data_IF_670966742371
#
_entry.id   IF_670966742371
#
_cell.length_a   1.000
_cell.length_b   1.000
_cell.length_c   1.000
_cell.angle_alpha   90.00
_cell.angle_beta   90.00
_cell.angle_gamma   90.00
#
_symmetry.space_group_name_H-M   'P 1'
#
loop_
_entity.id
_entity.type
_entity.pdbx_description
1 polymer ?
#
# COMPACT_ATOMS: atom_id res chain seq x y z
N UNK A 1 -13.16 -10.65 -23.97
CA UNK A 1 -11.46 -11.18 -22.44
C UNK A 1 -11.74 -10.47 -21.56
N UNK A 2 -11.38 -11.43 -20.72
CA UNK A 2 -11.42 -10.62 -19.22
C UNK A 2 -9.74 -10.55 -18.66
N UNK A 3 -9.68 -9.17 -18.92
CA UNK A 3 -8.35 -8.89 -18.88
C UNK A 3 -7.58 -9.04 -16.93
N UNK A 4 -6.59 -9.75 -16.68
CA UNK A 4 -6.06 -9.85 -15.61
C UNK A 4 -5.55 -8.84 -15.46
N UNK A 5 -5.75 -8.21 -14.19
CA UNK A 5 -4.70 -7.41 -13.47
C UNK A 5 -4.16 -7.38 -12.24
N UNK A 6 -2.41 -7.52 -12.48
CA UNK A 6 -1.31 -7.75 -11.70
C UNK A 6 -0.48 -6.23 -11.12
N UNK A 7 -0.36 -6.81 -9.84
CA UNK A 7 0.75 -5.26 -9.44
C UNK A 7 2.01 -5.60 -9.61
N UNK A 8 2.77 -5.16 -10.27
CA UNK A 8 4.34 -5.23 -10.85
C UNK A 8 5.03 -4.91 -9.88
N UNK A 9 4.65 -3.54 -9.48
CA UNK A 9 5.35 -3.01 -8.03
C UNK A 9 4.58 -2.22 -7.36
N UNK A 10 4.85 -1.82 -6.02
CA UNK A 10 4.10 -1.68 -5.30
C UNK A 10 5.03 -0.84 -4.14
N UNK A 11 4.28 0.32 -4.23
CA UNK A 11 5.23 1.57 -3.39
C UNK A 11 4.33 2.51 -2.56
N UNK A 12 4.45 2.47 -1.05
CA UNK A 12 3.46 3.36 -0.17
C UNK A 12 4.42 4.07 0.60
N UNK A 13 4.46 5.27 0.52
CA UNK A 13 4.81 6.27 2.20
C UNK A 13 3.92 6.68 2.52
N UNK A 14 4.40 6.51 3.84
CA UNK A 14 3.23 7.69 5.03
C UNK A 14 1.96 7.46 5.12
N UNK A 15 1.27 6.03 4.91
CA UNK A 15 -0.20 5.91 4.91
C UNK A 15 -0.44 5.10 6.05
N UNK A 16 -1.21 5.84 6.79
CA UNK A 16 -1.51 4.93 7.68
C UNK A 16 -0.06 4.94 8.88
N UNK A 17 -0.33 3.32 9.02
CA UNK A 17 1.16 2.83 10.28
C UNK A 17 2.45 2.35 8.94
N UNK A 18 2.16 2.48 7.67
CA UNK A 18 3.32 2.22 7.19
C UNK A 18 3.93 3.60 7.03
N UNK A 19 5.64 3.67 7.63
CA UNK A 19 6.22 4.52 6.72
C UNK A 19 7.16 4.48 5.35
N UNK A 20 7.48 3.06 4.85
CA UNK A 20 7.69 3.00 3.73
C UNK A 20 7.32 1.44 3.38
N UNK A 21 7.19 1.33 2.19
CA UNK A 21 7.19 0.03 1.55
C UNK A 21 7.26 0.14 -0.24
N UNK A 22 8.20 -0.60 -0.11
CA UNK A 22 8.75 -0.88 -1.73
C UNK A 22 8.65 -2.28 -2.28
N UNK A 23 8.13 -3.06 -2.74
CA UNK A 23 8.02 -4.14 -3.26
C UNK A 23 7.61 -4.32 -4.74
N UNK A 24 8.27 -5.72 -5.58
CA UNK A 24 7.81 -6.58 -6.66
C UNK A 24 7.38 -7.44 -5.84
N UNK A 25 5.73 -7.55 -6.18
CA UNK A 25 5.45 -8.76 -5.99
C UNK A 25 5.60 -9.97 -6.69
N UNK A 26 5.33 -11.46 -6.04
CA UNK A 26 5.86 -12.35 -7.50
C UNK A 26 4.38 -12.13 -8.52
N UNK A 27 4.85 -12.53 -9.72
CA UNK A 27 4.38 -11.88 -11.23
C UNK A 27 3.31 -13.01 -11.29
N UNK A 28 3.70 -14.27 -11.01
CA UNK A 28 1.99 -15.06 -10.74
C UNK A 28 2.57 -15.84 -9.08
N UNK A 29 1.10 -16.59 -8.61
CA UNK A 29 1.01 -17.16 -7.31
C UNK A 29 0.93 -16.34 -6.25
N UNK A 30 0.52 -16.93 -5.19
CA UNK A 30 0.47 -15.84 -3.89
C UNK A 30 1.97 -14.88 -3.79
N UNK A 31 1.44 -14.26 -3.28
CA UNK A 31 2.35 -12.95 -2.47
C UNK A 31 1.79 -12.65 -0.61
N UNK A 32 2.76 -12.82 -0.09
CA UNK A 32 2.12 -12.70 1.03
C UNK A 32 2.62 -11.88 2.51
N UNK A 33 1.83 -10.75 2.53
CA UNK A 33 2.34 -9.77 3.60
C UNK A 33 1.86 -10.07 4.77
N UNK A 34 2.97 -10.91 5.48
CA UNK A 34 3.06 -11.41 7.14
C UNK A 34 3.84 -10.32 7.83
N UNK A 35 4.06 -10.71 9.37
CA UNK A 35 4.13 -9.92 10.27
C UNK A 35 3.50 -10.11 12.00
N UNK A 36 3.48 -9.12 13.13
CA UNK A 36 2.71 -9.28 13.64
C UNK A 36 1.82 -8.18 13.70
N UNK A 37 0.98 -8.28 14.74
CA UNK A 37 -0.06 -7.28 15.12
C UNK A 37 0.12 -6.35 15.05
N UNK A 38 -0.54 -5.17 14.22
CA UNK A 38 0.12 -3.89 14.12
C UNK A 38 0.58 -3.61 13.49
N UNK A 39 1.68 -4.19 13.10
CA UNK A 39 2.80 -3.56 12.35
C UNK A 39 2.60 -3.23 10.15
N UNK A 40 1.26 -2.94 10.83
CA UNK A 40 1.06 -2.03 9.15
C UNK A 40 0.61 -2.81 7.96
N UNK A 41 -0.01 -4.17 8.00
CA UNK A 41 -0.34 -5.12 7.03
C UNK A 41 -1.65 -4.83 6.31
N UNK A 42 -2.62 -4.08 7.42
CA UNK A 42 -3.98 -3.45 7.10
C UNK A 42 -3.29 -2.49 6.34
N UNK A 43 -2.98 -1.37 6.47
CA UNK A 43 -2.19 -0.53 5.96
C UNK A 43 -1.55 -0.34 4.67
N UNK A 44 -0.66 -1.52 4.50
CA UNK A 44 -0.64 -1.90 2.55
C UNK A 44 -1.50 -2.32 2.06
N UNK A 45 -2.83 -3.54 2.68
CA UNK A 45 -3.86 -3.72 1.83
C UNK A 45 -4.77 -2.45 1.70
N UNK A 46 -5.08 -1.46 2.49
CA UNK A 46 -5.61 -0.40 2.76
C UNK A 46 -4.80 0.71 1.79
N UNK A 47 -3.85 0.61 1.13
CA UNK A 47 -3.09 1.51 -0.18
C UNK A 47 -3.43 0.88 -0.88
N UNK A 48 -3.21 -0.15 -1.09
CA UNK A 48 -3.87 -0.91 -2.82
C UNK A 48 -5.11 -1.02 -3.22
N UNK A 49 -6.01 -0.91 -2.13
CA UNK A 49 -7.58 -0.65 -2.01
C UNK A 49 -7.73 0.88 -2.41
N UNK A 50 -7.06 2.11 -1.79
CA UNK A 50 -6.89 3.45 -2.50
C UNK A 50 -6.50 3.69 -3.62
N UNK A 51 -5.49 2.86 -4.28
CA UNK A 51 -4.55 3.20 -5.59
C UNK A 51 -5.51 2.88 -6.24
N UNK A 52 -6.33 1.62 -6.65
CA UNK A 52 -6.67 1.12 -7.32
C UNK A 52 -8.55 1.47 -7.73
N UNK A 53 -8.96 1.60 -6.43
CA UNK A 53 -9.99 2.17 -6.29
C UNK A 53 -10.10 3.88 -6.09
N UNK A 54 -9.44 4.58 -6.19
CA UNK A 54 -9.35 5.89 -6.27
C UNK A 54 -10.00 6.62 -4.96
N UNK A 55 -10.65 7.71 -4.67
CA UNK A 55 -11.38 8.44 -3.36
C UNK A 55 -12.55 7.62 -2.72
N UNK A 56 -12.83 6.97 -3.70
CA UNK A 56 -14.02 6.04 -2.63
C UNK A 56 -13.48 5.05 -1.54
N UNK A 57 -11.99 4.39 -1.75
CA UNK A 57 -11.80 3.47 -0.92
C UNK A 57 -10.54 4.90 0.01
N UNK A 58 -10.51 5.78 0.12
CA UNK A 58 -9.49 6.66 0.71
C UNK A 58 -9.65 6.54 2.27
N UNK A 59 -8.94 6.01 3.11
CA UNK A 59 -8.93 6.49 4.75
C UNK A 59 -9.02 7.02 4.82
N UNK A 60 -10.41 7.24 6.38
CA UNK A 60 -10.20 8.20 6.74
C UNK A 60 -9.19 9.47 7.69
N UNK A 61 -8.28 8.46 8.10
CA UNK A 61 -7.37 9.01 8.68
C UNK A 61 -6.23 8.24 7.79
N UNK A 62 -5.68 8.85 6.13
CA UNK A 62 -4.80 8.78 5.41
C UNK A 62 -3.34 8.85 5.93
N UNK A 63 -3.17 9.23 6.33
CA UNK A 63 -1.62 9.98 6.49
C UNK A 63 -0.87 9.00 7.49
N UNK A 64 0.24 9.41 7.75
CA UNK A 64 0.80 8.26 8.87
C UNK A 64 0.86 9.58 10.07
N UNK A 65 0.42 9.09 10.85
CA UNK A 65 0.36 9.53 12.23
C UNK A 65 2.19 9.95 12.85
N UNK A 66 2.59 11.23 13.14
CA UNK A 66 4.10 11.94 13.60
C UNK A 66 5.06 11.58 12.28
N UNK A 67 4.20 11.58 11.19
CA UNK A 67 4.99 11.79 9.85
C UNK A 67 5.06 13.62 10.01
N UNK A 68 6.11 14.16 9.96
CA UNK A 68 7.01 15.15 9.63
C UNK A 68 7.07 15.92 8.11
N UNK A 69 7.10 14.92 7.61
CA UNK A 69 7.09 15.16 5.58
C UNK A 69 6.09 14.68 5.57
N UNK A 70 5.63 14.87 3.74
CA UNK A 70 4.69 15.13 2.74
C UNK A 70 5.56 13.33 2.38
N UNK A 71 4.38 12.51 2.10
CA UNK A 71 5.15 11.51 0.97
C UNK A 71 6.09 11.81 0.10
N UNK A 72 7.49 11.38 -0.08
CA UNK A 72 8.18 11.51 -1.14
C UNK A 72 8.55 10.59 -2.03
N UNK A 73 7.62 10.16 -2.84
CA UNK A 73 8.29 8.92 -3.58
C UNK A 73 8.72 9.76 -5.33
N UNK A 74 10.34 9.09 -4.92
CA UNK A 74 10.97 9.49 -6.25
C UNK A 74 10.89 8.35 -7.23
N UNK A 75 10.24 8.64 -8.35
CA UNK A 75 10.12 7.84 -9.73
C UNK A 75 11.70 7.81 -10.27
#
# INVERSE_FOLDING_TARGET
MVTFITINKLEIENVKRVKAVKTEPSSTGLTIVGGRNRQGKTSVLDSIAWALGGNKYRPSQAEREGSMVPPFIKL
#
